data_IF_876406941488
#
_entry.id   IF_876406941488
#
_cell.length_a   1.000
_cell.length_b   1.000
_cell.length_c   1.000
_cell.angle_alpha   90.00
_cell.angle_beta   90.00
_cell.angle_gamma   90.00
#
_symmetry.space_group_name_H-M   'P 1'
#
loop_
_entity.id
_entity.type
_entity.pdbx_description
1 polymer ?
#
# COMPACT_ATOMS: atom_id res chain seq x y z
N UNK A 1 13.36 11.08 -0.48
CA UNK A 1 12.74 12.32 -1.17
C UNK A 1 13.62 11.57 -2.99
N UNK A 2 12.54 12.03 -3.68
CA UNK A 2 13.08 12.24 -4.85
C UNK A 2 13.24 12.69 -5.90
N UNK A 3 13.98 13.19 -6.81
CA UNK A 3 13.91 14.08 -7.88
C UNK A 3 12.72 14.50 -8.38
N UNK A 4 12.28 15.50 -9.15
CA UNK A 4 11.05 15.55 -9.98
C UNK A 4 10.86 15.22 -10.75
N UNK A 5 12.31 14.68 -12.09
CA UNK A 5 12.42 14.32 -12.93
C UNK A 5 12.56 12.86 -13.25
N UNK A 6 12.86 11.74 -11.70
CA UNK A 6 12.51 10.79 -11.43
C UNK A 6 11.34 10.27 -11.84
N UNK A 7 10.10 11.30 -11.79
CA UNK A 7 8.71 10.91 -11.88
C UNK A 7 8.12 9.69 -11.42
N UNK A 8 7.38 8.86 -12.52
CA UNK A 8 6.76 7.76 -11.93
C UNK A 8 7.79 6.60 -11.84
N UNK A 9 8.73 6.60 -12.27
CA UNK A 9 9.65 5.41 -12.34
C UNK A 9 10.49 5.65 -11.32
N UNK A 10 10.95 6.54 -10.75
CA UNK A 10 11.41 6.44 -9.21
C UNK A 10 10.89 6.50 -8.29
N UNK A 11 9.43 6.23 -8.20
CA UNK A 11 8.10 6.13 -7.16
C UNK A 11 7.93 4.50 -7.15
N UNK A 12 8.14 3.74 -8.48
CA UNK A 12 8.46 2.71 -8.67
C UNK A 12 9.26 1.69 -8.34
N UNK A 13 10.94 2.36 -8.60
CA UNK A 13 12.44 1.50 -8.10
C UNK A 13 12.29 2.20 -6.80
N UNK A 14 11.70 2.97 -6.06
CA UNK A 14 11.90 3.07 -4.24
C UNK A 14 11.02 1.83 -3.89
N UNK A 15 10.26 1.25 -4.38
CA UNK A 15 8.93 0.61 -3.91
C UNK A 15 9.55 -0.57 -4.26
N UNK A 16 9.96 -1.31 -5.51
CA UNK A 16 10.60 -2.36 -5.65
C UNK A 16 12.25 -2.65 -4.74
N UNK A 17 12.63 -1.02 -4.48
CA UNK A 17 14.01 -1.83 -3.36
C UNK A 17 13.72 -1.30 -2.39
N UNK A 18 12.39 -1.19 -2.11
CA UNK A 18 12.15 -1.80 -0.07
C UNK A 18 11.89 -2.82 -0.09
N UNK A 19 10.43 -3.38 -0.94
CA UNK A 19 10.18 -4.03 -0.92
C UNK A 19 11.12 -5.86 -1.50
N UNK A 20 11.54 -5.45 -2.11
CA UNK A 20 12.91 -6.53 -1.87
C UNK A 20 13.98 -7.23 -1.11
N UNK A 21 13.95 -5.97 -0.74
CA UNK A 21 15.09 -5.91 0.62
C UNK A 21 14.95 -5.98 1.78
N UNK A 22 13.34 -5.71 2.21
CA UNK A 22 12.88 -6.01 3.62
C UNK A 22 11.67 -6.59 3.85
N UNK A 23 11.08 -6.80 2.65
CA UNK A 23 9.63 -7.64 3.10
C UNK A 23 9.85 -8.77 3.63
N UNK A 24 11.07 -9.86 3.17
CA UNK A 24 10.97 -11.02 3.89
C UNK A 24 11.16 -10.99 5.46
N UNK A 25 11.59 -9.76 6.16
CA UNK A 25 11.87 -9.58 7.50
C UNK A 25 10.11 -9.29 8.28
N UNK A 26 9.24 -8.76 7.13
CA UNK A 26 7.36 -9.00 7.03
C UNK A 26 7.12 -9.77 7.13
N UNK A 27 6.97 -11.03 7.29
CA UNK A 27 6.03 -12.48 6.99
C UNK A 27 5.56 -12.62 5.93
N UNK A 28 5.72 -12.05 4.80
CA UNK A 28 4.96 -12.01 3.34
C UNK A 28 4.53 -13.34 3.02
N UNK A 29 2.91 -13.40 2.55
CA UNK A 29 2.85 -12.33 1.59
C UNK A 29 2.56 -10.69 2.26
N UNK A 30 3.46 -9.30 1.96
CA UNK A 30 2.71 -8.59 2.48
C UNK A 30 1.55 -7.68 1.66
N UNK A 31 1.17 -6.77 2.47
CA UNK A 31 0.15 -5.55 1.81
C UNK A 31 1.26 -4.57 1.74
N UNK A 32 0.93 -3.72 0.56
CA UNK A 32 2.12 -3.05 0.68
C UNK A 32 1.38 -1.58 0.67
N UNK A 33 1.88 -0.49 1.20
CA UNK A 33 0.69 1.02 1.08
C UNK A 33 1.98 1.69 0.65
N UNK A 34 1.62 2.68 -0.46
CA UNK A 34 2.43 3.44 -1.22
C UNK A 34 1.59 4.86 -1.13
N UNK A 35 2.70 5.76 -0.46
CA UNK A 35 2.25 7.39 0.07
C UNK A 35 3.18 8.13 -1.00
N UNK A 36 2.79 9.06 -1.85
CA UNK A 36 2.83 10.06 -2.47
C UNK A 36 2.40 11.28 -2.49
N UNK A 37 3.75 12.51 -1.81
CA UNK A 37 3.10 13.81 -1.03
C UNK A 37 3.88 14.53 -1.59
N UNK A 38 4.25 15.77 -1.07
CA UNK A 38 5.43 16.90 -0.90
C UNK A 38 5.86 16.69 0.04
N UNK A 39 5.99 16.47 1.20
CA UNK A 39 6.61 16.42 1.95
C UNK A 39 7.00 14.67 2.54
N UNK A 40 7.77 14.14 3.21
CA UNK A 40 7.94 12.73 3.77
C UNK A 40 6.60 12.32 4.69
N UNK A 41 6.32 13.34 5.75
CA UNK A 41 5.48 13.21 6.75
C UNK A 41 4.42 12.81 6.36
N UNK A 42 3.74 13.69 5.40
CA UNK A 42 2.54 13.23 4.67
C UNK A 42 2.50 12.32 3.73
N UNK A 43 3.61 11.84 3.23
CA UNK A 43 3.87 10.56 2.49
C UNK A 43 3.62 9.16 3.04
N UNK A 44 4.15 9.14 4.54
CA UNK A 44 4.31 8.31 5.09
C UNK A 44 3.17 7.90 5.89
N UNK A 45 2.27 8.83 6.41
CA UNK A 45 0.60 8.90 6.98
C UNK A 45 -0.07 8.48 5.34
N UNK A 46 0.01 9.02 4.59
CA UNK A 46 -0.61 8.35 3.28
C UNK A 46 -0.09 6.47 3.21
N UNK A 47 0.76 6.60 3.59
CA UNK A 47 1.37 4.64 3.21
C UNK A 47 1.02 4.20 4.43
N UNK A 48 0.41 4.75 5.54
CA UNK A 48 -0.50 4.11 6.72
C UNK A 48 -1.69 3.79 6.33
N UNK A 49 -2.47 5.29 5.36
CA UNK A 49 -3.53 4.87 5.23
C UNK A 49 -3.95 4.11 3.90
N UNK A 50 -3.05 4.08 3.28
CA UNK A 50 -3.17 2.96 2.07
C UNK A 50 -3.34 1.59 2.40
N UNK A 51 -2.32 0.95 3.49
CA UNK A 51 -2.54 -0.11 3.97
C UNK A 51 -3.93 -0.80 4.52
N UNK A 52 -4.57 0.96 5.13
CA UNK A 52 -5.56 0.52 5.93
C UNK A 52 -7.04 0.25 4.66
N UNK A 53 -6.94 0.67 3.91
CA UNK A 53 -7.65 -0.41 2.67
C UNK A 53 -8.41 -1.00 2.74
N UNK A 54 -9.31 -1.66 1.95
CA UNK A 54 -9.66 -3.02 2.06
C UNK A 54 -9.15 -4.12 1.41
N UNK A 55 -8.48 -5.08 1.61
CA UNK A 55 -7.78 -5.84 0.46
C UNK A 55 -8.80 -6.24 -0.82
N UNK A 56 -7.97 -6.35 -2.14
CA UNK A 56 -8.63 -6.18 -2.82
C UNK A 56 -9.33 -4.88 -3.82
N UNK A 57 -9.58 -4.15 -2.76
CA UNK A 57 -9.98 -2.83 -3.19
C UNK A 57 -8.76 -1.99 -4.33
N UNK A 58 -9.67 -1.08 -5.13
CA UNK A 58 -8.38 -0.66 -6.34
C UNK A 58 -8.86 1.07 -6.28
N UNK A 59 -7.78 2.39 -6.54
CA UNK A 59 -7.65 3.38 -6.43
C UNK A 59 -8.63 3.86 -6.96
N UNK A 60 -9.89 5.13 -6.45
CA UNK A 60 -11.23 5.42 -7.63
C UNK A 60 -10.30 6.31 -8.80
N UNK A 61 -9.03 7.12 -8.85
CA UNK A 61 -7.95 7.26 -9.99
C UNK A 61 -7.75 5.84 -10.89
N UNK A 62 -8.08 5.85 -12.38
CA UNK A 62 -7.82 4.95 -13.10
C UNK A 62 -6.43 4.41 -13.21
N UNK A 63 -5.31 5.88 -13.21
CA UNK A 63 -4.04 5.45 -13.76
C UNK A 63 -3.36 5.22 -12.33
N UNK A 64 -3.91 5.70 -11.02
CA UNK A 64 -2.69 4.88 -9.63
C UNK A 64 -3.75 3.95 -9.76
N UNK A 65 -4.81 3.16 -10.40
CA UNK A 65 -5.06 1.99 -10.06
C UNK A 65 -4.41 0.86 -10.84
N UNK A 66 -3.92 1.31 -12.46
CA UNK A 66 -3.38 0.54 -13.24
C UNK A 66 -1.90 0.65 -12.25
N UNK A 67 -1.39 1.59 -11.69
CA UNK A 67 -0.24 1.48 -11.39
C UNK A 67 -0.08 0.76 -9.84
N UNK A 68 -0.97 0.57 -9.22
CA UNK A 68 -1.41 -0.54 -8.09
C UNK A 68 -1.14 -1.88 -8.49
N UNK A 69 -2.32 -2.13 -9.76
CA UNK A 69 -1.94 -3.39 -10.53
C UNK A 69 -1.05 -3.90 -11.23
N UNK A 70 0.24 -2.82 -11.84
CA UNK A 70 1.67 -3.34 -12.63
C UNK A 70 2.35 -3.44 -11.25
N UNK A 71 2.25 -2.47 -10.18
CA UNK A 71 3.09 -2.90 -9.34
C UNK A 71 3.44 -4.23 -8.26
N UNK A 72 1.58 -4.87 -8.18
CA UNK A 72 1.77 -5.62 -7.34
C UNK A 72 1.61 -7.05 -8.51
N UNK A 73 1.91 -7.10 -9.61
CA UNK A 73 2.36 -8.19 -10.36
C UNK A 73 3.66 -8.13 -10.55
N UNK A 74 4.36 -6.95 -10.62
CA UNK A 74 5.82 -7.10 -10.97
C UNK A 74 6.39 -7.31 -9.30
N UNK A 75 5.95 -6.99 -8.22
CA UNK A 75 6.60 -7.44 -6.91
C UNK A 75 6.15 -8.47 -6.52
N UNK A 76 5.10 -9.53 -6.63
CA UNK A 76 5.10 -11.04 -7.20
C UNK A 76 6.06 -11.80 -8.44
N UNK A 77 6.43 -10.99 -8.97
CA UNK A 77 7.21 -11.28 -10.47
C UNK A 77 8.54 -11.70 -9.74
N UNK A 78 8.84 -11.26 -8.41
CA UNK A 78 10.25 -10.85 -8.06
C UNK A 78 10.61 -12.99 -7.13
N UNK A 79 8.97 -13.05 -6.75
CA UNK A 79 9.49 -14.44 -6.59
C UNK A 79 9.93 -14.35 -5.19
N UNK A 80 9.68 -13.95 -4.10
CA UNK A 80 9.59 -13.61 -2.68
C UNK A 80 9.23 -15.21 -1.99
N UNK A 81 7.87 -14.85 -2.39
CA UNK A 81 6.62 -15.99 -2.24
C UNK A 81 6.57 -16.07 -0.50
N UNK A 82 5.77 -16.39 0.20
CA UNK A 82 4.92 -16.56 1.56
C UNK A 82 6.13 -17.24 2.47
N UNK A 83 6.47 -16.43 3.39
CA UNK A 83 7.81 -16.21 4.09
C UNK A 83 8.87 -16.29 3.51
N UNK A 84 9.04 -15.53 2.56
CA UNK A 84 10.23 -15.80 2.01
C UNK A 84 11.04 -17.49 1.32
N UNK A 85 9.80 -18.09 1.37
CA UNK A 85 10.29 -19.67 0.78
C UNK A 85 10.04 -19.86 -0.24
N UNK A 86 10.43 -18.79 -1.31
CA UNK A 86 9.85 -18.61 -2.37
C UNK A 86 8.87 -19.12 -3.79
N UNK A 87 8.59 -18.29 -4.35
CA UNK A 87 7.43 -19.36 -5.57
C UNK A 87 6.58 -17.50 -5.60
N UNK A 88 5.30 -17.53 -6.32
CA UNK A 88 4.38 -17.10 -6.18
C UNK A 88 3.55 -16.22 -5.23
N UNK A 89 2.53 -14.90 -5.20
CA UNK A 89 1.91 -14.46 -3.75
C UNK A 89 3.09 -13.88 -2.88
N UNK A 90 4.07 -12.81 -3.51
CA UNK A 90 5.14 -12.30 -2.35
C UNK A 90 4.06 -10.89 -1.72
N UNK A 91 3.03 -10.56 -2.32
CA UNK A 91 2.53 -9.64 -1.84
C UNK A 91 0.64 -9.75 -2.01
N UNK A 92 0.33 -9.26 -1.09
CA UNK A 92 -1.39 -9.59 -0.86
C UNK A 92 -2.26 -8.50 -1.80
N UNK A 93 -1.36 -7.33 -2.18
CA UNK A 93 -2.06 -6.43 -2.74
C UNK A 93 -1.20 -5.24 -2.46
N UNK A 94 -1.07 -4.23 -3.62
CA UNK A 94 -0.82 -2.38 -3.31
C UNK A 94 -1.87 -1.59 -3.33
N UNK A 95 -1.46 -1.07 -2.84
CA UNK A 95 -2.45 0.53 -2.41
C UNK A 95 -1.36 1.68 -2.49
N UNK A 96 -2.31 2.33 -3.26
CA UNK A 96 -1.85 4.04 -3.37
C UNK A 96 -2.48 5.39 -2.64
N UNK A 97 -1.74 5.88 -2.01
CA UNK A 97 -2.53 7.37 -1.66
C UNK A 97 -1.63 8.15 -1.83
N UNK A 98 -2.18 8.71 -2.87
CA UNK A 98 -1.64 10.65 -3.30
C UNK A 98 -2.12 11.76 -2.76
N UNK A 99 -1.39 12.52 -2.79
CA UNK A 99 -1.88 14.38 -2.05
C UNK A 99 -1.28 14.90 -3.43
N UNK A 100 -1.77 16.43 -3.34
CA UNK A 100 -1.14 17.32 -4.27
C UNK A 100 0.90 17.83 -3.83
N UNK A 101 1.11 17.96 -4.66
CA UNK A 101 2.84 18.08 -4.39
C UNK A 101 3.13 19.61 -5.19
N UNK A 102 4.36 20.42 -4.48
CA UNK A 102 5.10 21.17 -5.05
C UNK A 102 5.56 20.26 -6.38
N UNK A 103 6.20 20.90 -7.10
CA UNK A 103 6.58 20.23 -8.61
C UNK A 103 8.37 20.05 -8.28
N UNK A 104 8.94 20.96 -7.62
CA UNK A 104 10.49 20.61 -7.03
C UNK A 104 10.35 19.49 -6.46
N UNK A 105 9.59 18.67 -5.78
CA UNK A 105 9.74 17.54 -5.13
C UNK A 105 8.85 16.78 -5.28
N UNK A 106 9.24 15.29 -5.03
CA UNK A 106 8.54 13.77 -4.61
C UNK A 106 9.21 13.34 -3.52
N UNK A 107 7.99 13.18 -2.54
CA UNK A 107 7.81 12.67 -1.04
C UNK A 107 7.40 11.45 -1.74
N UNK A 108 7.57 10.12 -1.04
CA UNK A 108 7.31 8.80 -1.39
C UNK A 108 7.93 8.00 0.22
N UNK A 109 6.32 7.23 0.72
CA UNK A 109 6.86 6.43 1.25
C UNK A 109 5.99 5.19 1.43
N UNK A 110 7.11 4.05 1.99
CA UNK A 110 6.01 2.73 1.90
C UNK A 110 6.21 2.25 3.43
N UNK A 111 4.91 1.51 3.63
CA UNK A 111 4.27 1.03 4.58
C UNK A 111 4.02 -0.37 4.25
N UNK A 112 4.29 -1.52 5.31
CA UNK A 112 3.87 -2.57 4.92
C UNK A 112 3.11 -3.41 5.65
N UNK A 113 1.94 -4.17 5.52
CA UNK A 113 0.86 -4.60 6.45
C UNK A 113 1.48 -6.57 6.01
N UNK A 114 2.26 -7.04 7.13
CA UNK A 114 2.56 -8.62 6.86
C UNK A 114 1.36 -9.15 7.02
N UNK A 115 1.77 -10.50 6.58
CA UNK A 115 0.19 -11.74 6.76
C UNK A 115 -0.35 -11.76 7.71
N UNK A 116 -0.31 -11.27 9.31
CA UNK A 116 -1.14 -10.89 10.30
C UNK A 116 -1.81 -10.02 10.37
N UNK A 117 -2.18 -9.00 8.89
CA UNK A 117 -2.55 -7.63 8.91
C UNK A 117 -3.69 -7.51 9.61
N UNK A 118 -3.57 -7.31 11.17
CA UNK A 118 -4.91 -6.76 11.79
C UNK A 118 -5.50 -5.39 11.67
N UNK A 119 -6.47 -5.07 11.31
CA UNK A 119 -6.85 -4.23 11.08
C UNK A 119 -8.79 -3.75 11.50
N UNK A 120 -9.27 -3.17 11.88
CA UNK A 120 -11.34 -2.80 12.13
C UNK A 120 -11.43 -1.49 11.62
N UNK A 121 -12.56 -1.24 11.40
CA UNK A 121 -13.23 -0.32 10.96
C UNK A 121 -14.67 -0.52 11.31
N UNK A 122 -15.17 0.74 12.06
CA UNK A 122 -16.52 0.70 12.48
C UNK A 122 -16.61 2.28 12.04
N UNK A 123 -17.81 2.22 11.76
CA UNK A 123 -18.91 3.61 11.15
C UNK A 123 -19.92 3.63 12.15
N UNK A 124 -19.90 5.06 12.99
CA UNK A 124 -21.09 5.55 14.05
C UNK A 124 -21.55 6.78 13.36
N UNK A 125 -22.91 6.53 13.41
CA UNK A 125 -24.11 7.21 12.88
C UNK A 125 -24.19 7.97 13.85
N UNK A 126 -24.60 9.38 13.46
CA UNK A 126 -25.18 9.99 14.63
C UNK A 126 -26.79 9.83 15.45
N UNK A 127 -27.18 8.74 15.06
CA UNK A 127 -28.18 7.59 16.38
C UNK A 127 -27.60 6.93 17.47
N UNK A 128 -26.03 6.94 16.96
CA UNK A 128 -25.41 6.12 17.78
C UNK A 128 -25.30 4.75 17.35
N UNK A 129 -26.28 4.16 16.34
CA UNK A 129 -26.12 3.08 15.64
C UNK A 129 -23.93 2.97 15.12
N UNK A 130 -24.43 1.49 14.91
CA UNK A 130 -22.46 1.30 13.56
C UNK A 130 -22.67 0.14 13.31
N UNK A 131 -22.04 -0.09 12.48
CA UNK A 131 -21.77 -0.64 11.46
C UNK A 131 -20.49 -1.05 11.18
N UNK A 132 -19.87 -2.55 11.42
CA UNK A 132 -18.53 -3.05 11.20
C UNK A 132 -17.97 -3.15 9.82
N UNK A 133 -17.76 -2.34 9.46
CA UNK A 133 -17.10 -2.13 7.49
C UNK A 133 -15.92 -3.29 7.62
N UNK A 134 -14.74 -3.50 8.27
CA UNK A 134 -14.17 -5.20 8.46
C UNK A 134 -14.64 -6.08 8.65
N UNK A 135 -15.59 -6.46 9.82
CA UNK A 135 -15.79 -7.57 9.47
C UNK A 135 -17.41 -8.34 9.62
N UNK A 136 -17.60 -7.87 8.37
CA UNK A 136 -19.33 -8.12 8.00
C UNK A 136 -19.95 -9.02 8.42
N UNK A 137 -19.01 -10.13 8.47
CA UNK A 137 -19.24 -11.79 8.67
C UNK A 137 -19.69 -11.94 10.22
N UNK A 138 -19.34 -11.13 11.10
CA UNK A 138 -19.01 -11.39 12.60
C UNK A 138 -20.47 -11.26 13.37
N UNK A 139 -21.34 -11.02 12.53
CA UNK A 139 -22.94 -10.37 13.04
C UNK A 139 -24.34 -11.90 12.90
N UNK A 140 -23.39 -13.02 12.70
CA UNK A 140 -24.36 -14.52 12.66
C UNK A 140 -24.19 -15.15 13.95
#
# INVERSE_FOLDING_TARGET
MLMPSEGYEGVVKFVFENISTLAVNACPPVLVGVGIATSVETAAVLSRKAILRPIGSRHPNPKAAELELRLEEGLNRLGIGPQGLTGNSSVMGVHIESAARHPSTIGVAVSTGCWAHRRGTLLVHADLTFENLSHIRSAL
#
